data_IF_680055891226
#
_entry.id   IF_680055891226
#
_cell.length_a   1.000
_cell.length_b   1.000
_cell.length_c   1.000
_cell.angle_alpha   90.00
_cell.angle_beta   90.00
_cell.angle_gamma   90.00
#
_symmetry.space_group_name_H-M   'P 1'
#
loop_
_entity.id
_entity.type
_entity.pdbx_description
1 polymer ?
#
# COMPACT_ATOMS: atom_id res chain seq x y z
N UNK A 1 -3.44 2.70 -20.71
CA UNK A 1 -4.43 2.12 -21.66
C UNK A 1 -4.89 0.79 -20.42
N UNK A 2 -6.17 0.43 -20.34
CA UNK A 2 -6.98 -0.85 -19.84
C UNK A 2 -6.48 -1.78 -20.75
N UNK A 3 -5.79 -3.13 -20.34
CA UNK A 3 -6.34 -4.34 -21.06
C UNK A 3 -7.47 -4.61 -21.67
N UNK A 4 -7.42 -5.60 -22.71
CA UNK A 4 -8.36 -6.17 -23.51
C UNK A 4 -9.03 -7.26 -22.48
N UNK A 5 -8.66 -7.60 -21.95
CA UNK A 5 -8.11 -9.24 -21.06
C UNK A 5 -9.13 -8.46 -19.33
N UNK A 6 -10.21 -9.14 -19.09
CA UNK A 6 -10.86 -9.27 -17.79
C UNK A 6 -10.77 -10.93 -17.16
N UNK A 7 -9.93 -10.23 -16.09
CA UNK A 7 -10.29 -11.26 -14.72
C UNK A 7 -11.68 -11.19 -14.30
N UNK A 8 -12.54 -12.39 -14.08
CA UNK A 8 -13.09 -12.37 -13.11
C UNK A 8 -13.39 -12.85 -11.79
N UNK A 9 -13.18 -12.28 -10.89
CA UNK A 9 -13.06 -12.01 -9.10
C UNK A 9 -14.21 -12.65 -8.52
N UNK A 10 -14.18 -13.77 -7.98
CA UNK A 10 -15.52 -14.36 -6.75
C UNK A 10 -15.87 -13.86 -5.94
N UNK A 11 -16.67 -13.88 -5.22
CA UNK A 11 -16.49 -13.34 -4.27
C UNK A 11 -16.36 -13.95 -2.81
N UNK A 12 -15.65 -13.02 -1.97
CA UNK A 12 -14.63 -14.00 -1.18
C UNK A 12 -15.05 -12.96 0.72
N UNK A 13 -14.77 -13.81 1.22
CA UNK A 13 -14.79 -13.40 3.21
C UNK A 13 -14.03 -12.53 3.35
N UNK A 14 -12.72 -12.57 2.68
CA UNK A 14 -12.00 -11.39 3.12
C UNK A 14 -11.07 -10.92 1.50
N UNK A 15 -11.32 -9.70 1.54
CA UNK A 15 -10.87 -8.72 0.56
C UNK A 15 -9.75 -7.70 0.80
N UNK A 16 -8.57 -8.38 -0.15
CA UNK A 16 -7.41 -6.98 0.76
C UNK A 16 -7.32 -6.15 -0.64
N UNK A 17 -7.49 -4.56 0.31
CA UNK A 17 -7.79 -3.68 -1.20
C UNK A 17 -6.04 -3.09 -0.80
N UNK A 18 -5.02 -2.75 -1.65
CA UNK A 18 -3.89 -1.85 -1.63
C UNK A 18 -3.63 -0.81 -2.69
N UNK A 19 -2.89 -0.08 -2.16
CA UNK A 19 -2.44 1.11 -3.38
C UNK A 19 -2.20 2.37 -1.99
N UNK A 20 -1.67 3.42 -2.35
CA UNK A 20 -0.79 4.16 -2.22
C UNK A 20 -1.79 5.80 -1.42
N UNK A 21 -3.00 5.50 -2.40
CA UNK A 21 -4.54 6.63 -2.13
C UNK A 21 -5.46 6.02 -1.51
N UNK A 22 -5.30 4.87 -0.83
CA UNK A 22 -6.59 3.83 -0.23
C UNK A 22 -7.43 4.72 0.78
N UNK A 23 -6.64 5.48 1.29
CA UNK A 23 -6.65 6.12 2.60
C UNK A 23 -6.92 7.41 1.92
N UNK A 24 -7.01 8.51 1.06
CA UNK A 24 -7.31 9.29 0.87
C UNK A 24 -8.64 9.57 0.32
N UNK A 25 -9.20 8.81 -0.03
CA UNK A 25 -10.85 8.84 0.01
C UNK A 25 -11.71 7.98 0.73
N UNK A 26 -12.30 9.39 1.07
CA UNK A 26 -13.32 9.44 2.60
C UNK A 26 -14.00 7.69 2.12
N UNK A 27 -15.28 7.62 0.87
CA UNK A 27 -15.84 6.66 0.67
C UNK A 27 -15.15 5.44 0.57
N UNK A 28 -13.67 5.28 0.24
CA UNK A 28 -13.22 3.75 0.64
C UNK A 28 -13.25 3.30 1.95
N UNK A 29 -12.34 4.88 2.54
CA UNK A 29 -12.01 4.20 3.88
C UNK A 29 -13.67 3.89 5.12
N UNK A 30 -14.63 4.19 4.75
CA UNK A 30 -15.78 4.12 5.27
C UNK A 30 -16.42 2.29 5.19
N UNK A 31 -15.96 2.16 3.77
CA UNK A 31 -15.80 0.44 3.58
C UNK A 31 -14.55 -0.64 4.21
N UNK A 32 -13.46 -0.37 4.62
CA UNK A 32 -12.68 -0.65 5.66
C UNK A 32 -12.78 -1.48 6.86
N UNK A 33 -12.80 -2.95 7.47
CA UNK A 33 -12.75 -3.33 8.68
C UNK A 33 -11.51 -3.14 9.66
N UNK A 34 -10.15 -2.89 8.76
CA UNK A 34 -9.07 -2.51 9.16
C UNK A 34 -8.16 -1.90 8.12
N UNK A 35 -7.76 -0.87 8.68
CA UNK A 35 -6.83 -0.14 8.07
C UNK A 35 -5.38 -0.22 8.52
N UNK A 36 -4.18 -0.76 7.22
CA UNK A 36 -2.89 -0.39 7.80
C UNK A 36 -2.35 0.36 6.70
N UNK A 37 -1.16 0.86 7.39
CA UNK A 37 -0.56 1.89 6.89
C UNK A 37 1.06 1.34 6.82
N UNK A 38 1.70 0.80 5.34
CA UNK A 38 3.36 0.31 5.98
C UNK A 38 3.65 1.48 5.82
N UNK A 39 4.70 1.70 6.58
CA UNK A 39 6.02 2.74 7.11
C UNK A 39 7.08 2.38 7.47
N UNK A 40 8.02 3.03 5.89
CA UNK A 40 9.20 2.91 5.86
C UNK A 40 10.01 4.22 5.28
N UNK A 41 11.07 4.50 5.75
CA UNK A 41 11.82 5.84 4.79
C UNK A 41 11.85 6.04 3.57
N UNK A 42 11.44 7.80 3.22
CA UNK A 42 11.74 7.61 1.84
C UNK A 42 12.69 7.56 1.19
N UNK A 43 14.05 7.43 1.92
CA UNK A 43 15.21 7.22 0.88
C UNK A 43 15.36 5.47 0.68
N UNK A 44 15.12 4.70 1.58
CA UNK A 44 14.86 3.05 1.49
C UNK A 44 13.58 2.77 0.12
N UNK A 45 12.18 3.33 0.10
CA UNK A 45 11.55 3.45 -0.67
C UNK A 45 11.84 3.98 -2.26
N UNK A 46 12.86 4.71 -2.47
CA UNK A 46 13.38 5.39 -3.27
C UNK A 46 14.41 4.22 -4.17
N UNK A 47 15.32 4.08 -3.05
CA UNK A 47 15.85 2.90 -3.43
C UNK A 47 15.23 1.38 -4.20
N UNK A 48 14.37 0.75 -3.27
CA UNK A 48 13.88 0.11 -4.05
C UNK A 48 13.21 -0.16 -5.08
N UNK A 49 12.47 1.35 -4.90
CA UNK A 49 11.94 2.00 -6.54
C UNK A 49 12.89 1.83 -7.45
N UNK A 50 13.92 2.42 -7.06
CA UNK A 50 14.26 2.83 -8.28
C UNK A 50 15.18 1.51 -9.12
N UNK A 51 15.85 0.45 -7.77
CA UNK A 51 16.14 -0.82 -8.56
C UNK A 51 14.83 -1.79 -9.58
N UNK A 52 13.57 -1.93 -8.46
CA UNK A 52 12.95 -2.03 -9.42
C UNK A 52 12.46 -1.57 -10.73
N UNK A 53 12.10 -0.12 -10.71
CA UNK A 53 11.92 0.23 -12.40
C UNK A 53 12.71 0.15 -13.18
N UNK A 54 14.72 0.24 -12.98
CA UNK A 54 15.54 -0.14 -13.65
C UNK A 54 15.25 -1.84 -14.32
N UNK A 55 15.33 -2.41 -13.81
CA UNK A 55 15.09 -4.03 -13.47
C UNK A 55 14.01 -4.47 -14.18
N UNK A 56 13.02 -4.00 -14.22
CA UNK A 56 11.47 -4.85 -14.45
C UNK A 56 11.24 -3.73 -15.56
N UNK A 57 11.13 -2.49 -15.92
CA UNK A 57 10.27 -1.58 -16.07
C UNK A 57 11.02 -0.98 -17.42
N UNK A 58 12.81 -1.21 -17.46
CA UNK A 58 13.49 -0.35 -18.65
C UNK A 58 13.71 0.79 -18.41
N UNK A 59 13.97 1.55 -17.13
CA UNK A 59 14.03 2.87 -17.36
C UNK A 59 15.37 3.08 -16.85
N UNK A 60 15.71 4.40 -16.97
CA UNK A 60 17.16 5.17 -16.67
C UNK A 60 16.85 5.95 -15.61
N UNK A 61 18.46 5.67 -14.92
CA UNK A 61 18.20 6.37 -13.26
C UNK A 61 17.84 7.61 -13.62
N UNK A 62 18.31 8.59 -14.57
CA UNK A 62 17.63 9.76 -14.58
C UNK A 62 16.26 10.23 -14.52
N UNK A 63 15.49 8.94 -15.53
CA UNK A 63 14.10 9.50 -15.50
C UNK A 63 13.58 8.89 -14.14
N UNK A 64 13.66 8.38 -13.58
CA UNK A 64 13.43 7.66 -12.10
C UNK A 64 13.79 8.65 -11.03
N UNK A 65 15.11 9.42 -10.94
CA UNK A 65 15.00 10.59 -10.46
C UNK A 65 14.13 11.92 -10.81
N UNK A 66 14.41 11.97 -11.06
CA UNK A 66 13.23 13.32 -12.39
C UNK A 66 11.71 13.33 -12.10
N UNK A 67 11.23 12.07 -12.26
CA UNK A 67 10.00 11.45 -11.91
C UNK A 67 9.52 11.71 -10.09
N UNK A 68 10.62 11.02 -9.79
CA UNK A 68 10.48 11.07 -8.25
C UNK A 68 10.25 12.48 -7.30
N UNK A 69 11.38 13.51 -8.16
CA UNK A 69 11.40 14.81 -7.11
C UNK A 69 10.23 15.60 -7.90
N UNK A 70 9.74 15.51 -9.17
CA UNK A 70 8.65 16.03 -9.90
C UNK A 70 7.81 15.53 -9.54
N UNK A 71 6.95 14.42 -9.39
CA UNK A 71 5.70 13.99 -9.38
C UNK A 71 5.60 13.33 -8.00
N UNK A 72 6.28 12.07 -7.18
CA UNK A 72 5.81 11.25 -7.16
C UNK A 72 6.51 11.57 -5.44
N UNK A 73 7.25 13.00 -5.13
CA UNK A 73 7.52 13.20 -3.62
C UNK A 73 6.46 14.28 -3.70
N UNK A 74 6.73 15.03 -4.49
CA UNK A 74 5.24 15.94 -3.74
C UNK A 74 3.61 15.41 -3.50
N UNK A 75 3.39 14.41 -4.47
CA UNK A 75 2.21 13.65 -4.49
C UNK A 75 1.98 12.64 -2.64
N UNK A 76 2.99 12.30 -3.07
CA UNK A 76 3.12 11.85 -1.57
C UNK A 76 3.08 12.74 -0.21
N UNK A 77 3.70 13.56 0.07
CA UNK A 77 3.86 14.70 0.93
C UNK A 77 2.15 15.63 0.97
N UNK A 78 1.72 15.12 -0.06
CA UNK A 78 0.31 15.97 -0.03
C UNK A 78 -1.07 14.84 0.27
N UNK A 79 -0.30 13.87 -0.39
CA UNK A 79 -2.05 12.66 -0.35
C UNK A 79 -1.95 12.07 0.89
N UNK A 80 -0.52 11.51 0.12
CA UNK A 80 -0.31 9.40 0.83
C UNK A 80 0.05 9.94 2.02
N UNK A 81 1.06 10.96 2.88
CA UNK A 81 1.14 11.13 4.12
C UNK A 81 0.45 11.30 5.00
N UNK A 82 -0.10 12.68 4.58
CA UNK A 82 -1.64 13.01 5.67
C UNK A 82 -2.62 11.48 6.02
N UNK A 83 -2.67 11.28 4.51
CA UNK A 83 -3.82 9.74 4.70
C UNK A 83 -3.06 8.64 6.01
N UNK A 84 -1.99 8.80 6.22
CA UNK A 84 -2.00 7.42 7.43
C UNK A 84 -2.49 7.74 8.62
N UNK A 85 -3.01 8.67 9.07
CA UNK A 85 -3.87 9.84 10.68
C UNK A 85 -5.15 8.48 9.79
N UNK A 86 -5.62 7.76 9.34
CA UNK A 86 -6.36 6.94 9.47
C UNK A 86 -6.42 5.71 9.48
N UNK A 87 -4.96 5.41 9.88
CA UNK A 87 -5.14 3.98 9.56
C UNK A 87 -5.12 3.52 11.43
N UNK A 88 -5.61 2.01 11.30
CA UNK A 88 -5.75 1.25 12.81
C UNK A 88 -4.52 1.08 13.59
N UNK A 89 -3.55 0.67 12.58
CA UNK A 89 -1.97 -0.34 12.47
C UNK A 89 -0.89 0.62 12.01
N UNK A 90 0.06 0.87 12.20
CA UNK A 90 1.32 1.20 11.50
C UNK A 90 2.00 0.44 11.57
N UNK A 91 2.39 -0.68 10.38
CA UNK A 91 3.55 -1.48 10.40
C UNK A 91 4.82 -1.06 9.77
N UNK A 92 5.89 -0.57 10.98
CA UNK A 92 7.28 -0.10 10.35
C UNK A 92 8.21 -1.58 9.22
N UNK A 93 8.73 -1.16 8.57
CA UNK A 93 9.53 -1.70 7.39
C UNK A 93 9.03 -2.89 6.35
N UNK A 94 7.22 -3.03 6.27
CA UNK A 94 6.58 -4.11 6.13
C UNK A 94 6.88 -5.18 5.83
N UNK A 95 6.91 -5.69 4.85
CA UNK A 95 6.89 -7.45 4.96
C UNK A 95 8.45 -8.19 5.24
N UNK A 96 9.09 -8.03 6.43
CA UNK A 96 9.59 -8.46 7.41
C UNK A 96 9.30 -8.40 8.76
N UNK A 97 8.24 -7.45 8.95
CA UNK A 97 8.08 -7.61 10.30
C UNK A 97 6.94 -8.76 10.69
N UNK A 98 7.32 -10.33 10.69
CA UNK A 98 6.28 -10.96 10.69
C UNK A 98 5.67 -11.24 11.80
N UNK A 99 5.68 -10.67 13.10
CA UNK A 99 5.46 -10.24 14.02
C UNK A 99 3.63 -9.49 13.81
N UNK A 100 4.18 -8.59 13.12
CA UNK A 100 3.16 -7.71 12.75
C UNK A 100 2.02 -8.58 11.76
N UNK A 101 2.70 -9.30 10.90
CA UNK A 101 1.69 -9.97 9.86
C UNK A 101 0.88 -11.31 10.26
N UNK A 102 1.93 -11.74 11.64
CA UNK A 102 0.91 -12.15 12.76
C UNK A 102 -0.14 -12.14 13.23
N UNK A 103 -0.37 -10.88 13.52
CA UNK A 103 -1.10 -10.06 14.30
C UNK A 103 -2.64 -9.67 13.58
N UNK A 104 -2.00 -8.77 11.98
CA UNK A 104 -3.14 -8.93 11.30
C UNK A 104 -4.14 -10.26 10.56
N UNK A 105 -2.97 -11.43 10.66
CA UNK A 105 -3.60 -12.68 10.44
C UNK A 105 -4.29 -13.49 11.75
N UNK A 106 -4.20 -13.10 12.89
CA UNK A 106 -5.04 -13.42 13.63
C UNK A 106 -6.07 -12.52 14.23
N UNK A 107 -5.99 -11.08 13.49
CA UNK A 107 -7.23 -10.28 13.43
C UNK A 107 -8.55 -11.14 12.66
N UNK A 108 -7.98 -10.81 11.24
CA UNK A 108 -8.62 -11.47 10.07
C UNK A 108 -9.22 -12.82 10.64
N UNK A 109 -8.55 -13.65 11.23
CA UNK A 109 -9.03 -14.92 11.64
C UNK A 109 -10.64 -14.93 12.62
N UNK A 110 -10.52 -13.88 14.07
CA UNK A 110 -11.30 -13.40 14.62
C UNK A 110 -12.26 -12.89 13.69
N UNK A 111 -12.22 -11.88 12.82
CA UNK A 111 -13.26 -11.34 12.15
C UNK A 111 -14.33 -12.23 11.52
N UNK A 112 -13.14 -13.39 10.88
CA UNK A 112 -13.93 -14.80 10.33
C UNK A 112 -14.95 -15.43 11.26
N UNK A 113 -14.38 -15.93 12.33
CA UNK A 113 -15.10 -17.09 13.56
C UNK A 113 -16.02 -15.87 13.94
N UNK A 114 -16.24 -14.62 14.02
CA UNK A 114 -17.37 -14.18 14.90
C UNK A 114 -17.37 -14.15 16.74
N UNK A 115 -15.64 -14.35 17.11
CA UNK A 115 -15.40 -14.48 18.58
C UNK A 115 -15.52 -12.61 18.89
N UNK A 116 -15.99 -11.99 19.54
CA UNK A 116 -15.50 -10.24 19.56
C UNK A 116 -14.98 -10.97 20.99
#
# INVERSE_FOLDING_TARGET
MRTATTRRVEPRKVILVEGILIFAEKALREQFDIRIFVDTDADLRFIRRLRRDIAERGRTVESVISQYLDTVRPMHLEFVEPSKRWADVIIPEGGFNTVALDMVCARVEALLTGSQ
#
